data_IF_327815871916
#
_entry.id   IF_327815871916
#
_cell.length_a   1.000
_cell.length_b   1.000
_cell.length_c   1.000
_cell.angle_alpha   90.00
_cell.angle_beta   90.00
_cell.angle_gamma   90.00
#
_symmetry.space_group_name_H-M   'P 1'
#
loop_
_entity.id
_entity.type
_entity.pdbx_description
1 polymer ?
#
# COMPACT_ATOMS: atom_id res chain seq x y z
N UNK A 1 22.47 -17.20 3.87
CA UNK A 1 21.66 -18.23 3.46
C UNK A 1 21.27 -18.66 4.96
N UNK A 2 20.04 -18.97 5.16
CA UNK A 2 19.64 -19.61 6.65
C UNK A 2 18.40 -20.66 6.44
N UNK A 3 17.86 -21.50 7.77
CA UNK A 3 16.79 -21.79 7.70
C UNK A 3 15.50 -21.09 7.95
N UNK A 4 14.64 -20.79 6.67
CA UNK A 4 13.33 -19.47 7.31
C UNK A 4 11.96 -20.36 7.08
N UNK A 5 11.61 -20.28 8.56
CA UNK A 5 9.74 -20.55 8.62
C UNK A 5 8.70 -19.47 8.53
N UNK A 6 8.11 -19.51 7.13
CA UNK A 6 7.28 -18.50 6.75
C UNK A 6 5.96 -18.54 7.45
N UNK A 7 5.48 -18.00 8.49
CA UNK A 7 4.03 -18.19 8.88
C UNK A 7 3.22 -16.42 8.54
N UNK A 8 2.23 -16.75 8.39
CA UNK A 8 1.14 -15.51 8.05
C UNK A 8 0.30 -15.64 9.09
N UNK A 9 0.31 -13.97 9.61
CA UNK A 9 -0.15 -13.16 10.58
C UNK A 9 -1.11 -12.05 10.07
N UNK A 10 -2.59 -12.16 10.67
CA UNK A 10 -3.48 -11.21 10.76
C UNK A 10 -3.68 -10.50 11.72
N UNK A 11 -4.23 -9.21 11.95
CA UNK A 11 -4.25 -8.13 13.23
C UNK A 11 -6.02 -8.54 13.67
N UNK A 12 -6.99 -8.89 12.17
CA UNK A 12 -8.31 -8.59 12.87
C UNK A 12 -8.83 -9.96 12.44
N UNK A 13 -8.42 -10.98 11.49
CA UNK A 13 -8.77 -12.57 10.65
C UNK A 13 -7.67 -13.51 11.35
N UNK A 14 -8.26 -14.78 11.49
CA UNK A 14 -7.63 -15.52 11.56
C UNK A 14 -6.58 -15.78 9.89
N UNK A 15 -5.38 -16.35 10.60
CA UNK A 15 -4.36 -16.96 11.48
C UNK A 15 -4.01 -15.72 12.25
N UNK A 16 -4.22 -14.92 13.87
CA UNK A 16 -4.20 -14.10 14.57
C UNK A 16 -2.70 -14.09 14.91
N UNK A 17 -2.27 -12.75 15.50
CA UNK A 17 -0.82 -12.32 15.84
C UNK A 17 -0.40 -13.92 16.76
N UNK A 18 -1.57 -13.49 17.69
CA UNK A 18 -1.62 -14.66 19.04
C UNK A 18 -1.65 -16.41 18.41
N UNK A 19 -2.10 -16.82 17.54
CA UNK A 19 -1.74 -17.89 17.36
C UNK A 19 -0.74 -18.22 16.64
N UNK A 20 0.14 -17.64 15.91
CA UNK A 20 1.64 -17.29 15.89
C UNK A 20 2.24 -17.28 16.98
N UNK A 21 2.07 -16.57 17.99
CA UNK A 21 2.82 -16.66 19.24
C UNK A 21 2.59 -18.13 19.93
N UNK A 22 1.34 -18.40 19.34
CA UNK A 22 1.18 -19.92 20.45
C UNK A 22 2.03 -20.89 19.71
N UNK A 23 1.63 -21.36 18.64
CA UNK A 23 3.01 -22.35 17.61
C UNK A 23 4.36 -21.97 18.08
N UNK A 24 4.55 -20.76 18.05
CA UNK A 24 6.38 -20.49 18.52
C UNK A 24 6.35 -20.71 19.89
N UNK A 25 5.66 -21.10 20.38
CA UNK A 25 6.47 -21.17 22.21
C UNK A 25 6.43 -22.69 21.72
N UNK A 26 6.15 -23.87 20.79
CA UNK A 26 6.13 -25.35 20.57
C UNK A 26 7.56 -25.16 19.96
N UNK A 27 8.13 -24.39 19.32
CA UNK A 27 9.32 -24.69 18.24
C UNK A 27 10.94 -24.04 18.90
N UNK A 28 11.64 -24.58 18.59
CA UNK A 28 12.94 -23.53 18.76
C UNK A 28 13.35 -22.59 17.76
N UNK A 29 12.86 -21.42 18.15
CA UNK A 29 13.25 -20.19 17.30
C UNK A 29 14.50 -19.36 17.84
N UNK A 30 15.85 -18.90 17.34
CA UNK A 30 16.68 -18.42 17.61
C UNK A 30 16.09 -16.82 16.96
N UNK A 31 15.79 -16.33 16.08
CA UNK A 31 15.41 -15.48 15.90
C UNK A 31 13.80 -14.70 15.08
N UNK A 32 13.14 -14.10 15.33
CA UNK A 32 11.88 -13.69 14.90
C UNK A 32 11.98 -12.16 14.34
N UNK A 33 11.04 -12.72 13.01
CA UNK A 33 11.12 -11.15 11.96
C UNK A 33 9.58 -10.58 12.26
N UNK A 34 9.18 -9.55 12.33
CA UNK A 34 7.94 -9.15 12.06
C UNK A 34 7.91 -8.41 10.45
N UNK A 35 7.27 -8.87 9.81
CA UNK A 35 7.18 -7.89 8.63
C UNK A 35 6.09 -7.70 8.12
N UNK A 36 5.23 -6.62 8.98
CA UNK A 36 4.02 -5.92 8.40
C UNK A 36 4.32 -5.73 6.28
N UNK A 37 2.97 -6.18 6.29
CA UNK A 37 3.17 -5.90 5.03
C UNK A 37 2.46 -4.65 4.23
N UNK A 38 2.31 -3.69 4.93
CA UNK A 38 2.45 -2.23 4.84
C UNK A 38 4.27 -1.45 4.54
N UNK A 39 4.12 -1.10 3.24
CA UNK A 39 4.91 -0.51 2.59
C UNK A 39 5.23 1.06 3.03
N UNK A 40 4.22 1.92 3.46
CA UNK A 40 4.51 3.06 4.58
C UNK A 40 3.95 2.37 5.66
N UNK A 41 4.88 3.16 6.98
CA UNK A 41 4.78 2.93 7.84
C UNK A 41 3.18 3.72 8.87
N UNK A 42 2.67 3.47 9.48
CA UNK A 42 1.50 4.22 10.30
C UNK A 42 1.02 3.35 11.66
N UNK A 43 0.67 4.87 12.54
CA UNK A 43 0.34 3.86 13.77
C UNK A 43 -0.86 3.61 14.46
N UNK A 44 -1.61 3.30 12.86
CA UNK A 44 -2.95 2.76 12.78
C UNK A 44 -2.86 0.76 12.43
N UNK A 45 -1.74 1.02 11.68
CA UNK A 45 -1.59 -0.08 10.93
C UNK A 45 -0.25 -1.01 11.73
N UNK A 46 0.96 -0.24 11.32
CA UNK A 46 2.26 -0.72 11.37
C UNK A 46 2.73 -1.14 13.04
N UNK A 47 2.10 0.37 13.48
CA UNK A 47 2.12 0.11 14.76
C UNK A 47 1.35 -0.79 15.60
N UNK A 48 0.07 -0.85 15.39
CA UNK A 48 -1.04 -1.56 15.76
C UNK A 48 -0.68 -3.38 15.42
N UNK A 49 0.19 -3.68 14.94
CA UNK A 49 0.78 -5.17 14.64
C UNK A 49 1.99 -5.28 15.77
N UNK A 50 2.54 -4.29 15.95
CA UNK A 50 4.00 -3.99 16.85
C UNK A 50 3.20 -4.38 18.44
N UNK A 51 2.14 -3.76 18.67
CA UNK A 51 1.74 -3.53 19.73
C UNK A 51 1.17 -4.86 20.33
N UNK A 52 0.51 -5.07 19.38
CA UNK A 52 -0.61 -6.65 19.40
C UNK A 52 0.59 -7.50 19.72
N UNK A 53 1.82 -7.68 18.87
CA UNK A 53 2.73 -8.45 18.89
C UNK A 53 3.49 -8.52 20.44
N UNK A 54 3.46 -7.37 20.74
CA UNK A 54 4.29 -7.19 22.63
C UNK A 54 3.17 -7.31 23.39
N UNK A 55 2.09 -7.52 23.25
CA UNK A 55 1.31 -8.06 24.07
C UNK A 55 1.04 -9.28 24.03
N UNK A 56 0.99 -10.35 22.92
CA UNK A 56 0.30 -11.78 23.09
C UNK A 56 1.87 -12.36 22.74
N UNK A 57 3.12 -11.89 22.65
CA UNK A 57 4.44 -12.77 22.89
C UNK A 57 5.33 -11.85 23.23
N UNK A 58 4.82 -11.41 24.23
CA UNK A 58 5.65 -11.00 25.70
C UNK A 58 6.80 -11.47 26.38
N UNK A 59 6.75 -13.27 26.24
CA UNK A 59 7.54 -14.11 26.48
C UNK A 59 8.39 -15.04 25.52
N UNK A 60 8.31 -14.37 24.44
CA UNK A 60 9.01 -15.15 23.01
C UNK A 60 10.29 -13.95 23.10
N UNK A 61 11.32 -14.70 22.16
CA UNK A 61 12.26 -14.06 21.99
C UNK A 61 11.97 -12.18 21.51
N UNK A 62 12.71 -11.22 21.26
CA UNK A 62 12.18 -10.17 20.63
C UNK A 62 12.14 -10.23 19.53
N UNK A 63 11.53 -9.59 18.23
CA UNK A 63 11.00 -9.70 17.16
C UNK A 63 12.18 -8.38 16.90
N UNK A 64 12.99 -8.85 15.35
CA UNK A 64 13.23 -7.34 15.00
C UNK A 64 12.02 -6.93 13.74
N UNK A 65 11.11 -5.54 13.98
CA UNK A 65 10.33 -5.36 13.02
C UNK A 65 10.97 -4.61 12.04
N UNK A 66 10.51 -4.82 10.57
CA UNK A 66 10.73 -4.02 8.98
C UNK A 66 9.55 -3.07 9.30
N UNK A 67 9.32 -1.96 9.96
CA UNK A 67 8.51 -1.23 10.21
C UNK A 67 8.12 -0.45 9.00
N UNK A 68 8.96 -0.29 7.81
CA UNK A 68 8.72 0.70 6.86
C UNK A 68 9.60 -0.47 5.49
N UNK A 69 9.05 -0.02 4.43
CA UNK A 69 10.09 -0.29 2.92
C UNK A 69 9.55 0.55 1.58
N UNK A 70 8.37 1.41 2.05
CA UNK A 70 7.88 2.07 0.48
C UNK A 70 9.54 2.86 -0.42
N UNK A 71 10.26 3.17 -0.01
CA UNK A 71 11.70 3.47 -0.72
C UNK A 71 12.33 2.43 -1.31
N UNK A 72 12.29 1.58 -1.27
CA UNK A 72 13.29 0.36 -1.93
C UNK A 72 13.10 0.16 -3.12
N UNK A 73 14.19 -0.04 -3.42
CA UNK A 73 14.57 -0.17 -4.87
C UNK A 73 13.35 -1.16 -5.69
N UNK A 74 13.26 -2.62 -5.05
CA UNK A 74 12.29 -3.64 -5.62
C UNK A 74 11.42 -3.08 -5.53
N UNK A 75 11.09 -2.68 -4.33
CA UNK A 75 9.15 -2.63 -4.27
C UNK A 75 8.94 -1.30 -5.08
N UNK A 76 9.48 -0.54 -5.39
CA UNK A 76 9.30 0.26 -6.38
C UNK A 76 9.34 0.12 -8.39
N UNK A 77 10.57 -0.84 -8.08
CA UNK A 77 10.39 -1.57 -9.34
C UNK A 77 8.87 -2.06 -9.51
N UNK A 78 8.79 -3.29 -8.66
CA UNK A 78 7.27 -3.79 -8.69
C UNK A 78 6.09 -3.13 -8.85
N UNK A 79 6.16 -1.61 -8.34
CA UNK A 79 4.91 -0.59 -8.56
C UNK A 79 5.16 -0.32 -10.06
N UNK A 80 6.36 0.35 -10.76
CA UNK A 80 6.50 0.22 -11.93
C UNK A 80 6.42 -0.24 -13.04
N UNK A 81 5.90 -1.61 -12.52
CA UNK A 81 6.10 -2.72 -13.65
C UNK A 81 4.23 -2.70 -14.17
N UNK A 82 3.64 -3.31 -12.53
CA UNK A 82 2.20 -2.92 -12.22
C UNK A 82 1.42 -1.48 -13.66
N UNK A 83 2.13 -0.30 -13.45
CA UNK A 83 1.66 1.19 -13.79
C UNK A 83 1.80 0.29 -15.34
N UNK A 84 3.55 0.71 -15.82
CA UNK A 84 3.49 -0.16 -17.31
C UNK A 84 3.02 -1.28 -17.82
N UNK A 85 2.54 -2.07 -17.04
CA UNK A 85 1.43 -3.17 -17.85
C UNK A 85 0.06 -2.81 -18.24
N UNK A 86 -0.46 -1.72 -17.62
CA UNK A 86 -2.19 -0.99 -17.69
C UNK A 86 -1.66 0.21 -18.45
N UNK A 87 -0.76 0.83 -18.33
CA UNK A 87 -0.45 1.60 -19.40
C UNK A 87 -0.30 1.08 -20.90
N UNK A 88 -0.25 -0.16 -21.37
CA UNK A 88 -0.56 -0.49 -22.80
C UNK A 88 -1.60 -0.63 -23.28
N UNK A 89 -2.51 -0.61 -22.27
CA UNK A 89 -3.62 0.05 -22.65
C UNK A 89 -4.67 0.77 -23.25
N UNK A 90 -3.64 2.00 -22.84
CA UNK A 90 -4.48 3.09 -23.55
C UNK A 90 -3.43 3.68 -24.73
N UNK A 91 -4.20 4.09 -25.76
CA UNK A 91 -3.52 4.70 -26.80
C UNK A 91 -2.75 6.02 -26.94
N UNK A 92 -3.00 6.72 -25.99
CA UNK A 92 -2.84 8.16 -25.70
C UNK A 92 -2.16 7.95 -24.26
N UNK A 93 -1.41 8.58 -23.41
CA UNK A 93 -1.14 8.64 -22.36
C UNK A 93 -1.89 9.24 -21.53
N UNK A 94 -3.02 8.27 -20.15
CA UNK A 94 -3.44 8.88 -19.47
C UNK A 94 -2.82 9.60 -18.01
N UNK A 95 -3.66 10.29 -17.64
CA UNK A 95 -3.31 10.98 -16.38
C UNK A 95 -3.56 9.90 -14.81
N UNK A 96 -2.30 9.69 -14.26
CA UNK A 96 -2.12 8.65 -13.21
C UNK A 96 -2.37 8.92 -11.80
N UNK A 97 -3.19 8.62 -11.48
CA UNK A 97 -4.35 8.87 -10.00
C UNK A 97 -3.46 7.73 -9.17
N UNK A 98 -3.11 8.14 -8.46
CA UNK A 98 -2.67 7.33 -7.00
C UNK A 98 -3.32 7.31 -6.23
N UNK A 99 -4.24 6.06 -5.77
CA UNK A 99 -5.15 5.96 -4.60
C UNK A 99 -4.39 5.34 -2.99
N UNK A 100 -4.54 6.01 -2.30
CA UNK A 100 -3.84 5.98 -0.93
C UNK A 100 -5.35 5.69 0.00
N UNK A 101 -5.20 5.13 0.98
CA UNK A 101 -6.43 4.82 1.92
C UNK A 101 -5.95 6.09 2.92
N UNK A 102 -7.28 6.71 3.29
CA UNK A 102 -6.77 8.15 4.25
C UNK A 102 -6.63 7.53 5.63
N UNK A 103 -6.11 8.75 6.25
CA UNK A 103 -6.15 8.40 7.81
C UNK A 103 -6.87 9.82 8.52
N UNK A 104 -7.44 9.70 9.39
CA UNK A 104 -7.96 10.92 10.04
C UNK A 104 -6.89 12.13 9.90
N UNK A 105 -7.08 13.28 10.35
CA UNK A 105 -5.36 14.38 9.89
C UNK A 105 -5.01 14.48 11.35
N UNK A 106 -5.66 14.40 12.19
CA UNK A 106 -4.90 14.28 13.78
C UNK A 106 -4.25 13.35 14.09
N UNK A 107 -4.24 12.10 13.53
CA UNK A 107 -2.81 11.29 12.91
C UNK A 107 -1.80 11.35 12.70
N UNK A 108 -2.05 12.48 11.32
CA UNK A 108 -1.06 13.18 10.80
C UNK A 108 -0.30 14.16 11.83
N UNK A 109 -1.53 15.36 12.39
CA UNK A 109 -0.75 16.51 13.20
C UNK A 109 -0.12 15.91 14.45
N UNK A 110 -0.73 14.65 15.00
CA UNK A 110 -0.01 14.23 16.37
C UNK A 110 1.29 13.23 15.51
N UNK A 111 2.08 13.22 14.40
CA UNK A 111 3.29 13.45 14.21
C UNK A 111 3.09 11.69 13.35
N UNK A 112 2.40 11.18 12.75
CA UNK A 112 2.03 9.87 11.89
C UNK A 112 2.66 10.28 10.37
N UNK A 113 3.81 9.74 9.95
CA UNK A 113 4.70 9.94 8.60
C UNK A 113 3.69 9.50 7.27
N UNK A 114 2.75 8.49 7.65
CA UNK A 114 2.12 8.38 6.53
C UNK A 114 1.80 8.74 4.94
N UNK A 115 1.15 10.58 5.87
CA UNK A 115 1.63 10.91 4.43
C UNK A 115 2.63 11.97 3.57
N UNK A 116 3.84 11.05 4.60
CA UNK A 116 5.07 12.07 3.96
C UNK A 116 5.47 10.75 2.91
N UNK A 117 5.32 9.41 3.81
CA UNK A 117 5.99 8.42 2.82
C UNK A 117 4.82 8.08 1.77
N UNK A 118 3.90 8.32 1.78
CA UNK A 118 2.89 8.35 0.59
C UNK A 118 3.46 9.09 -0.69
N UNK A 119 3.61 10.67 0.09
CA UNK A 119 3.73 11.50 -1.02
C UNK A 119 5.60 11.22 -1.69
N UNK A 120 5.89 10.75 -0.93
CA UNK A 120 7.81 10.64 -1.29
C UNK A 120 7.81 9.34 -2.11
N UNK A 121 6.39 8.45 -2.19
CA UNK A 121 6.75 6.77 -2.83
C UNK A 121 6.22 7.19 -4.13
N UNK A 122 5.24 8.36 -4.19
CA UNK A 122 4.46 8.74 -5.05
C UNK A 122 5.91 9.36 -6.22
N UNK A 123 6.38 10.26 -5.91
CA UNK A 123 7.75 11.09 -6.32
C UNK A 123 8.68 9.87 -7.00
N UNK A 124 9.42 8.77 -6.18
CA UNK A 124 9.98 7.70 -6.50
C UNK A 124 9.55 7.07 -7.76
N UNK A 125 8.53 6.74 -7.84
CA UNK A 125 7.28 5.05 -8.61
C UNK A 125 7.63 6.98 -9.82
N UNK A 126 7.17 7.70 -9.86
CA UNK A 126 7.36 8.58 -11.16
C UNK A 126 8.56 8.65 -11.96
N UNK A 127 9.62 9.35 -10.80
CA UNK A 127 10.97 8.93 -11.25
C UNK A 127 11.55 8.01 -11.99
N UNK A 128 11.05 6.51 -11.25
CA UNK A 128 11.54 5.62 -12.14
C UNK A 128 10.61 4.94 -13.50
N UNK A 129 9.48 5.48 -12.92
CA UNK A 129 8.53 5.42 -14.80
C UNK A 129 9.37 6.01 -15.88
N UNK A 130 10.67 7.34 -15.93
CA UNK A 130 11.08 7.83 -16.54
C UNK A 130 10.66 8.43 -17.45
N UNK A 131 9.26 8.70 -17.61
CA UNK A 131 8.66 9.54 -18.42
C UNK A 131 7.43 10.47 -17.95
N UNK A 132 7.37 11.81 -18.09
CA UNK A 132 6.94 13.07 -17.84
C UNK A 132 5.01 12.82 -17.92
N UNK A 133 4.31 11.57 -17.17
CA UNK A 133 2.88 11.41 -17.41
C UNK A 133 2.50 12.38 -16.22
N UNK A 134 1.37 13.02 -16.81
CA UNK A 134 0.34 13.95 -15.28
C UNK A 134 0.26 13.30 -14.25
N UNK A 135 0.28 13.23 -13.09
CA UNK A 135 -0.41 12.46 -12.12
C UNK A 135 -0.95 13.15 -11.08
N UNK A 136 -1.25 12.50 -9.85
CA UNK A 136 -1.99 13.40 -8.94
C UNK A 136 -2.26 12.04 -7.54
N UNK A 137 -2.40 12.96 -6.42
CA UNK A 137 -2.34 11.90 -5.52
C UNK A 137 -4.20 12.08 -5.04
N UNK A 138 -5.12 10.97 -5.06
CA UNK A 138 -5.93 11.28 -4.06
C UNK A 138 -5.99 9.92 -2.44
N UNK A 139 -7.45 10.44 -1.81
CA UNK A 139 -7.28 9.83 -0.82
C UNK A 139 -8.73 9.23 -0.63
N UNK A 140 -8.71 7.89 -0.41
CA UNK A 140 -10.04 6.77 -0.59
C UNK A 140 -10.93 6.44 0.81
N UNK A 141 -11.66 5.92 0.96
CA UNK A 141 -12.10 5.17 2.18
C UNK A 141 -12.63 5.75 3.48
N UNK A 142 -13.02 7.62 3.17
CA UNK A 142 -13.32 7.75 4.69
C UNK A 142 -14.46 6.98 5.11
N UNK A 143 -14.70 7.58 6.12
CA UNK A 143 -15.30 7.15 7.12
C UNK A 143 -15.82 8.13 8.37
N UNK A 144 -17.01 8.41 8.73
CA UNK A 144 -17.99 8.80 9.44
C UNK A 144 -17.66 10.57 9.14
N UNK A 145 -17.93 11.45 10.50
CA UNK A 145 -17.85 12.51 10.09
C UNK A 145 -16.65 13.61 10.47
N UNK A 146 -15.14 12.72 10.90
CA UNK A 146 -14.17 13.46 11.41
C UNK A 146 -13.23 14.18 10.14
N UNK A 147 -12.56 15.18 10.35
CA UNK A 147 -11.73 15.80 8.95
C UNK A 147 -10.38 14.24 8.28
N UNK A 148 -10.51 13.90 7.22
CA UNK A 148 -9.94 13.15 6.56
C UNK A 148 -8.67 13.74 5.70
N UNK A 149 -7.53 12.73 5.18
CA UNK A 149 -6.89 13.41 4.22
C UNK A 149 -7.29 13.69 3.05
N UNK A 150 -6.78 14.49 1.87
CA UNK A 150 -7.60 14.84 1.04
C UNK A 150 -6.45 15.55 -0.14
N UNK A 151 -6.99 15.66 -1.40
CA UNK A 151 -8.65 15.62 -1.93
C UNK A 151 -9.01 14.10 -1.84
N UNK A 152 -10.02 13.90 -1.90
CA UNK A 152 -11.17 12.98 -2.06
C UNK A 152 -10.93 12.08 -3.18
N UNK A 153 -11.18 10.59 -4.01
CA UNK A 153 -10.61 11.06 -5.03
C UNK A 153 -12.26 11.07 -5.97
N UNK A 154 -13.41 11.48 -5.39
CA UNK A 154 -14.50 11.68 -6.55
C UNK A 154 -14.14 13.29 -6.73
N UNK A 155 -13.49 13.87 -5.96
CA UNK A 155 -13.05 15.01 -5.78
C UNK A 155 -12.20 15.55 -7.05
N UNK A 156 -11.34 14.64 -6.79
CA UNK A 156 -10.21 14.57 -7.39
C UNK A 156 -10.29 14.40 -9.22
N UNK A 157 -11.39 13.21 -9.27
CA UNK A 157 -11.87 12.79 -10.95
C UNK A 157 -12.99 14.52 -11.13
N UNK A 158 -12.89 15.08 -10.46
CA UNK A 158 -14.07 15.93 -10.36
C UNK A 158 -13.11 17.12 -11.48
N UNK A 159 -12.04 17.68 -10.17
CA UNK A 159 -11.15 18.33 -11.10
C UNK A 159 -10.12 17.83 -12.27
N UNK A 160 -10.34 16.57 -12.22
CA UNK A 160 -9.38 16.60 -13.55
C UNK A 160 -10.15 16.46 -15.02
N UNK A 161 -11.32 16.02 -14.61
CA UNK A 161 -12.29 16.44 -15.89
C UNK A 161 -12.71 18.11 -16.06
N UNK A 162 -12.56 18.20 -15.43
CA UNK A 162 -12.94 20.04 -15.42
C UNK A 162 -11.50 20.88 -16.33
N UNK A 163 -10.78 19.73 -16.03
CA UNK A 163 -9.00 20.34 -16.41
C UNK A 163 -8.82 19.20 -18.31
N UNK A 164 -9.77 18.66 -18.53
CA UNK A 164 -10.06 17.97 -19.85
C UNK A 164 -9.42 16.47 -19.40
N UNK A 165 -8.86 16.36 -18.87
CA UNK A 165 -8.78 15.00 -18.75
C UNK A 165 -9.65 13.64 -19.04
N UNK A 166 -9.28 12.96 -19.95
CA UNK A 166 -10.22 11.62 -20.36
C UNK A 166 -9.99 10.18 -20.41
N UNK A 167 -8.64 10.64 -19.90
CA UNK A 167 -8.37 9.08 -19.79
C UNK A 167 -7.32 8.94 -18.18
N UNK A 168 -7.66 8.18 -17.70
CA UNK A 168 -7.38 7.74 -15.95
C UNK A 168 -6.83 6.68 -15.65
N UNK A 169 -5.43 6.26 -15.20
CA UNK A 169 -4.78 5.05 -14.78
C UNK A 169 -4.44 5.44 -13.60
N UNK A 170 -5.21 4.40 -13.02
CA UNK A 170 -5.49 4.16 -10.77
C UNK A 170 -4.45 3.40 -10.45
N UNK A 171 -3.75 3.64 -9.95
CA UNK A 171 -2.65 2.91 -9.02
C UNK A 171 -3.00 2.99 -7.38
N UNK A 172 -3.26 1.43 -6.64
CA UNK A 172 -3.72 1.75 -5.80
C UNK A 172 -2.13 1.63 -4.67
N UNK A 173 -1.52 2.40 -4.36
CA UNK A 173 -0.14 2.82 -3.62
C UNK A 173 -0.26 2.13 -2.56
N UNK A 174 -1.25 2.42 -1.52
CA UNK A 174 -1.06 2.07 -0.02
C UNK A 174 -1.48 0.46 0.14
N UNK A 175 -1.53 -0.44 -0.70
CA UNK A 175 -1.64 -2.09 -0.43
C UNK A 175 -0.58 -2.68 -1.63
N UNK A 176 -0.46 -4.12 -1.05
CA UNK A 176 0.16 -5.05 -1.65
C UNK A 176 -0.42 -5.67 -2.40
N UNK A 177 -1.45 -6.00 -2.02
CA UNK A 177 -2.15 -7.33 -2.83
C UNK A 177 -3.80 -6.87 -2.88
N UNK A 178 -5.16 -7.37 -3.34
CA UNK A 178 -6.09 -7.05 -4.11
C UNK A 178 -6.82 -7.32 -2.90
N UNK A 179 -8.05 -6.21 -2.39
CA UNK A 179 -9.17 -6.84 -1.65
C UNK A 179 -10.09 -5.98 -1.93
N UNK A 180 -11.36 -5.60 -0.84
CA UNK A 180 -12.57 -4.99 -0.88
C UNK A 180 -12.13 -3.58 -1.70
N UNK A 181 -10.91 -2.69 -1.23
CA UNK A 181 -11.27 -1.08 -1.50
C UNK A 181 -10.41 -1.43 -2.96
N UNK A 182 -9.99 -2.21 -3.74
CA UNK A 182 -9.58 -2.55 -4.98
C UNK A 182 -10.44 -2.98 -5.84
N UNK A 183 -11.03 -4.11 -5.33
CA UNK A 183 -11.58 -4.59 -5.88
C UNK A 183 -13.25 -4.49 -6.68
N UNK A 184 -13.71 -3.31 -5.07
CA UNK A 184 -14.84 -3.15 -4.44
C UNK A 184 -15.23 -1.63 -5.31
N UNK A 185 -13.88 -0.88 -4.31
CA UNK A 185 -14.46 0.89 -4.41
C UNK A 185 -13.33 1.33 -5.89
N UNK A 186 -12.54 0.50 -6.11
CA UNK A 186 -12.11 1.14 -7.29
C UNK A 186 -12.60 0.70 -8.64
N UNK A 187 -12.28 -0.51 -8.93
CA UNK A 187 -13.03 -0.98 -10.03
C UNK A 187 -14.35 -1.17 -10.66
N UNK A 188 -15.21 -0.63 -9.35
CA UNK A 188 -16.78 -0.55 -9.68
C UNK A 188 -17.02 0.30 -9.17
N UNK A 189 -17.33 0.70 -8.22
CA UNK A 189 -17.62 2.53 -7.51
C UNK A 189 -16.99 3.85 -8.26
N UNK A 190 -15.26 3.49 -7.94
CA UNK A 190 -15.04 4.74 -8.83
C UNK A 190 -14.81 4.28 -10.00
N UNK A 191 -15.21 3.45 -10.76
CA UNK A 191 -14.58 3.36 -12.12
C UNK A 191 -16.10 4.03 -12.50
N UNK A 192 -17.64 3.39 -12.29
CA UNK A 192 -18.77 3.90 -12.50
C UNK A 192 -18.57 5.35 -12.25
N UNK A 193 -18.16 5.78 -11.07
CA UNK A 193 -18.51 7.32 -11.26
C UNK A 193 -17.54 7.84 -12.32
N UNK A 194 -16.51 7.40 -12.57
CA UNK A 194 -15.36 8.13 -13.42
C UNK A 194 -15.56 8.19 -14.83
N UNK A 195 -16.53 7.19 -14.72
CA UNK A 195 -17.61 7.03 -16.46
C UNK A 195 -18.46 7.63 -16.88
N UNK A 196 -19.24 7.99 -15.43
CA UNK A 196 -20.25 8.77 -15.62
C UNK A 196 -20.27 10.66 -15.45
N UNK A 197 -18.90 10.99 -14.98
CA UNK A 197 -18.80 12.31 -14.88
C UNK A 197 -17.61 12.60 -16.31
N UNK A 198 -17.54 11.68 -17.07
CA UNK A 198 -16.79 12.46 -18.44
C UNK A 198 -15.03 12.05 -18.79
N UNK A 199 -14.81 11.10 -17.62
CA UNK A 199 -13.32 9.63 -18.00
C UNK A 199 -14.19 8.93 -19.05
N UNK A 200 -13.24 9.07 -20.30
CA UNK A 200 -13.52 8.17 -21.34
C UNK A 200 -13.13 6.74 -21.36
N UNK A 201 -12.17 6.56 -20.75
CA UNK A 201 -11.39 5.07 -20.45
C UNK A 201 -10.60 5.45 -18.62
N UNK A 202 -11.11 4.30 -18.21
CA UNK A 202 -10.42 3.98 -16.80
C UNK A 202 -9.94 2.85 -16.34
N UNK A 203 -8.70 2.59 -16.28
CA UNK A 203 -7.98 1.49 -15.87
C UNK A 203 -7.95 1.51 -14.33
N UNK A 204 -7.85 0.07 -13.63
CA UNK A 204 -6.62 0.61 -12.69
C UNK A 204 -5.18 -0.85 -12.88
N UNK A 205 -4.36 -0.17 -12.29
CA UNK A 205 -3.06 -1.31 -12.34
C UNK A 205 -3.40 -2.05 -10.96
N UNK A 206 -2.62 -3.21 -11.24
CA UNK A 206 -3.11 -3.65 -10.13
C UNK A 206 -1.62 -3.51 -8.85
N UNK A 207 -2.59 -4.46 -7.67
CA UNK A 207 -1.25 -3.76 -6.25
C UNK A 207 -0.04 -4.99 -6.99
N UNK A 208 1.06 -4.77 -6.39
CA UNK A 208 2.34 -5.23 -6.77
C UNK A 208 2.27 -7.04 -6.72
N UNK A 209 1.46 -7.72 -5.65
CA UNK A 209 1.08 -8.91 -5.78
C UNK A 209 2.10 -9.86 -5.30
N UNK A 210 2.25 -10.54 -6.53
CA UNK A 210 3.53 -11.93 -6.71
C UNK A 210 4.49 -11.07 -7.57
N UNK A 211 4.70 -9.59 -8.07
CA UNK A 211 5.48 -9.55 -8.80
C UNK A 211 6.70 -9.73 -8.41
N UNK A 212 7.83 -10.57 -9.53
CA UNK A 212 9.26 -10.90 -9.61
C UNK A 212 10.37 -10.23 -8.34
N UNK A 213 10.09 -9.12 -8.61
CA UNK A 213 10.76 -8.03 -7.65
C UNK A 213 10.23 -7.63 -6.61
N UNK A 214 8.46 -7.46 -6.14
CA UNK A 214 8.27 -7.19 -4.84
C UNK A 214 8.63 -8.35 -3.87
N UNK A 215 8.66 -9.97 -4.28
CA UNK A 215 9.43 -10.88 -4.22
C UNK A 215 10.83 -11.14 -3.60
N UNK A 216 11.24 -10.37 -4.42
CA UNK A 216 13.17 -9.91 -4.52
C UNK A 216 13.27 -8.80 -3.34
N UNK A 217 12.03 -7.81 -2.91
CA UNK A 217 12.20 -6.83 -2.19
C UNK A 217 12.16 -7.68 -0.47
N UNK A 218 10.82 -8.63 -0.10
CA UNK A 218 10.54 -9.06 0.85
C UNK A 218 11.77 -10.47 1.60
N UNK A 219 12.46 -10.95 0.33
CA UNK A 219 13.43 -11.37 0.36
C UNK A 219 14.94 -10.49 1.16
N UNK A 220 15.06 -9.69 0.40
CA UNK A 220 15.99 -8.41 0.83
C UNK A 220 15.71 -7.80 2.47
N UNK A 221 14.80 -7.75 2.33
CA UNK A 221 14.29 -6.93 3.52
C UNK A 221 14.27 -7.64 5.03
N UNK A 222 14.00 -9.10 4.47
CA UNK A 222 14.15 -10.11 5.66
C UNK A 222 15.60 -10.65 6.33
N UNK A 223 16.64 -10.52 5.05
CA UNK A 223 17.75 -10.76 5.15
C UNK A 223 18.75 -10.01 5.07
N UNK A 224 18.11 -8.29 5.48
CA UNK A 224 18.93 -7.03 6.00
C UNK A 224 18.61 -7.02 7.61
N UNK A 225 17.47 -7.40 7.96
CA UNK A 225 16.58 -7.31 9.28
C UNK A 225 17.49 -8.79 10.07
N UNK A 226 18.25 -9.31 9.65
CA UNK A 226 19.05 -10.11 10.86
C UNK A 226 20.08 -9.55 11.24
#
# INVERSE_FOLDING_TARGET
EGDFDVKVAQRYSSPYLSDIAADLRLEEVENIILLPLYPHYSTTTTLSIENEWRRVAHDLINATVIERFYNNEYYIKACTEQIKQKLKKFDVDPHILFSAHSIPIKRVVDGDPYEKEINHNVELIMQNLGKDYSYSLSYQSKVGPIKWLSPNMEEEIDRLVAEGICHLLVFPISFVSEHLETLYELDIQKKEYALKNGIEKYERANTVQTQPEFIKCLKTLVLEGI
#
